data_IF_312026082940
#
_entry.id   IF_312026082940
#
_cell.length_a   1.000
_cell.length_b   1.000
_cell.length_c   1.000
_cell.angle_alpha   90.00
_cell.angle_beta   90.00
_cell.angle_gamma   90.00
#
_symmetry.space_group_name_H-M   'P 1'
#
loop_
_entity.id
_entity.type
_entity.pdbx_description
1 polymer ?
#
# COMPACT_ATOMS: atom_id res chain seq x y z
N UNK A 1 -16.53 -35.10 22.36
CA UNK A 1 -15.81 -34.81 21.23
C UNK A 1 -15.97 -33.42 20.83
N UNK A 2 -15.39 -32.42 21.20
CA UNK A 2 -15.69 -31.31 20.67
C UNK A 2 -15.16 -30.71 19.13
N UNK A 3 -16.13 -30.98 18.36
CA UNK A 3 -16.19 -30.22 16.92
C UNK A 3 -15.67 -28.61 16.92
N UNK A 4 -13.97 -28.73 16.91
CA UNK A 4 -13.71 -27.31 16.45
C UNK A 4 -14.58 -26.17 15.49
N UNK A 5 -14.96 -25.26 15.84
CA UNK A 5 -15.86 -24.24 15.12
C UNK A 5 -15.11 -24.63 13.66
N UNK A 6 -15.53 -24.76 12.39
CA UNK A 6 -15.82 -24.72 10.89
C UNK A 6 -15.31 -23.22 10.72
N UNK A 7 -13.48 -22.88 11.04
CA UNK A 7 -13.53 -21.27 10.55
C UNK A 7 -14.36 -20.81 9.34
N UNK A 8 -15.10 -20.13 9.14
CA UNK A 8 -15.71 -19.65 7.83
C UNK A 8 -14.94 -18.47 7.66
N UNK A 9 -13.87 -18.52 6.74
CA UNK A 9 -13.11 -17.54 6.17
C UNK A 9 -13.82 -17.05 5.31
N UNK A 10 -14.27 -15.76 5.69
CA UNK A 10 -15.42 -15.00 5.13
C UNK A 10 -14.46 -13.92 3.89
N UNK A 11 -13.06 -14.79 3.46
CA UNK A 11 -12.71 -14.00 1.84
C UNK A 11 -12.82 -15.06 1.05
N UNK A 12 -13.30 -15.08 -0.02
CA UNK A 12 -13.40 -15.68 -1.15
C UNK A 12 -12.86 -15.12 -2.26
N UNK A 13 -11.98 -16.22 -3.11
CA UNK A 13 -10.79 -15.53 -4.38
C UNK A 13 -11.87 -17.05 -5.59
N UNK A 14 -12.28 -15.88 -6.67
CA UNK A 14 -12.95 -16.29 -7.85
C UNK A 14 -12.12 -15.87 -8.87
N UNK A 15 -11.57 -17.16 -10.37
CA UNK A 15 -10.58 -16.90 -10.92
C UNK A 15 -11.30 -16.37 -12.14
N UNK A 16 -11.01 -15.84 -13.03
CA UNK A 16 -11.52 -16.00 -14.66
C UNK A 16 -10.39 -16.84 -15.95
N UNK A 17 -10.63 -16.07 -16.75
CA UNK A 17 -10.24 -16.87 -18.02
C UNK A 17 -8.78 -15.62 -17.75
N UNK A 18 -8.53 -14.68 -17.46
CA UNK A 18 -7.34 -14.01 -17.89
C UNK A 18 -6.80 -12.98 -16.37
N UNK A 19 -7.34 -13.89 -14.72
CA UNK A 19 -7.44 -13.27 -13.91
C UNK A 19 -7.98 -13.18 -12.37
N UNK A 20 -8.07 -12.49 -11.69
CA UNK A 20 -8.94 -12.94 -10.55
C UNK A 20 -9.66 -11.94 -9.54
N UNK A 21 -10.44 -12.27 -8.73
CA UNK A 21 -10.80 -11.10 -7.97
C UNK A 21 -10.74 -11.93 -6.41
N UNK A 22 -10.35 -11.24 -5.59
CA UNK A 22 -10.48 -11.47 -3.78
C UNK A 22 -11.50 -10.39 -3.37
N UNK A 23 -12.46 -10.95 -2.73
CA UNK A 23 -13.64 -10.56 -1.73
C UNK A 23 -13.58 -11.14 -0.63
N UNK A 24 -13.65 -9.97 0.74
CA UNK A 24 -13.58 -10.22 2.21
C UNK A 24 -14.69 -9.32 2.56
N UNK A 25 -15.59 -10.45 3.42
CA UNK A 25 -17.18 -9.90 3.83
C UNK A 25 -18.24 -9.08 3.15
N UNK A 26 -18.11 -9.48 1.76
CA UNK A 26 -18.55 -8.77 0.89
C UNK A 26 -18.35 -7.70 0.10
N UNK A 27 -16.66 -6.92 0.70
CA UNK A 27 -16.15 -6.04 0.12
C UNK A 27 -14.68 -7.02 -0.98
N UNK A 28 -14.59 -6.05 -2.28
CA UNK A 28 -13.91 -6.18 -3.31
C UNK A 28 -12.78 -5.88 -2.80
N UNK A 29 -11.38 -6.62 -2.46
CA UNK A 29 -10.46 -6.34 -1.87
C UNK A 29 -8.86 -5.58 -3.22
N UNK A 30 -9.11 -6.83 -3.90
CA UNK A 30 -8.01 -6.88 -4.66
C UNK A 30 -8.93 -7.62 -6.61
N UNK A 31 -8.68 -7.02 -7.36
CA UNK A 31 -8.90 -7.25 -8.94
C UNK A 31 -7.94 -7.48 -9.36
N UNK A 32 -7.65 -8.52 -10.34
CA UNK A 32 -5.94 -8.55 -11.32
C UNK A 32 -6.53 -9.08 -12.51
N UNK A 33 -6.51 -8.56 -13.52
CA UNK A 33 -6.70 -8.99 -15.31
C UNK A 33 -4.90 -8.98 -15.60
N UNK A 34 -4.72 -9.29 -16.84
CA UNK A 34 -3.98 -8.48 -17.70
C UNK A 34 -3.75 -7.79 -18.13
N UNK A 35 -4.92 -6.66 -18.12
CA UNK A 35 -5.11 -5.31 -18.90
C UNK A 35 -5.67 -4.47 -17.66
N UNK A 36 -5.58 -4.68 -16.54
CA UNK A 36 -5.12 -4.21 -15.08
C UNK A 36 -5.02 -5.03 -14.20
N UNK A 37 -3.59 -5.21 -14.03
CA UNK A 37 -3.23 -5.78 -12.68
C UNK A 37 -3.13 -5.14 -11.63
N UNK A 38 -2.85 -5.43 -10.35
CA UNK A 38 -2.80 -5.31 -9.15
C UNK A 38 -1.31 -4.88 -8.69
N UNK A 39 -0.61 -6.14 -8.72
CA UNK A 39 0.69 -5.89 -8.64
C UNK A 39 1.78 -5.38 -10.02
N UNK A 40 2.50 -4.26 -9.11
CA UNK A 40 3.77 -3.93 -10.01
C UNK A 40 4.82 -4.47 -8.81
N UNK A 41 6.23 -4.80 -9.24
CA UNK A 41 7.50 -4.70 -8.13
C UNK A 41 8.62 -4.46 -9.45
N UNK A 42 9.54 -3.95 -9.03
CA UNK A 42 11.02 -3.22 -9.32
C UNK A 42 12.02 -2.94 -8.63
N UNK A 43 12.60 -2.19 -8.96
CA UNK A 43 14.31 -1.48 -8.20
C UNK A 43 14.26 -0.52 -7.88
N UNK A 44 14.98 0.25 -7.24
CA UNK A 44 15.09 1.32 -7.24
C UNK A 44 15.99 2.09 -6.04
N UNK A 45 16.80 3.00 -6.11
CA UNK A 45 17.67 3.57 -5.24
C UNK A 45 16.82 5.37 -4.37
N UNK A 46 17.35 5.24 -2.94
CA UNK A 46 16.15 6.01 -2.39
C UNK A 46 17.31 7.11 -2.40
N UNK A 47 16.97 8.30 -2.46
CA UNK A 47 17.56 9.35 -2.32
C UNK A 47 17.06 10.45 -1.40
N UNK A 48 17.86 10.24 -0.04
CA UNK A 48 17.62 11.05 0.72
C UNK A 48 18.53 11.85 0.96
N UNK A 49 18.08 13.82 1.55
CA UNK A 49 18.71 14.62 1.84
C UNK A 49 18.26 14.90 3.36
N UNK A 50 18.78 14.72 4.29
CA UNK A 50 18.35 15.25 5.56
C UNK A 50 19.09 16.24 6.09
N UNK A 51 17.82 17.56 6.39
CA UNK A 51 18.17 19.10 6.93
C UNK A 51 17.70 18.96 8.61
N UNK A 52 18.11 18.57 9.50
CA UNK A 52 18.13 18.92 10.40
C UNK A 52 16.80 17.43 10.96
N UNK A 53 16.15 16.95 10.51
CA UNK A 53 15.05 16.38 10.40
C UNK A 53 13.70 16.73 9.16
N UNK A 54 14.04 17.56 8.81
CA UNK A 54 13.36 18.04 7.10
C UNK A 54 13.92 17.15 5.98
N UNK A 55 13.35 16.04 6.05
CA UNK A 55 13.81 15.43 4.59
C UNK A 55 13.46 15.48 3.49
N UNK A 56 14.33 15.43 2.73
CA UNK A 56 13.98 15.60 0.74
C UNK A 56 14.19 14.31 0.66
N UNK A 57 12.54 13.19 0.46
CA UNK A 57 13.20 11.45 0.29
C UNK A 57 12.53 11.87 -1.84
N UNK A 58 13.43 11.15 -2.28
CA UNK A 58 13.31 11.13 -3.83
C UNK A 58 13.71 9.72 -4.20
N UNK A 59 12.80 8.86 -5.24
CA UNK A 59 13.20 7.64 -6.27
C UNK A 59 13.92 8.00 -7.08
N UNK A 60 15.30 7.17 -6.93
CA UNK A 60 15.67 7.41 -7.78
C UNK A 60 15.46 6.02 -8.74
N UNK A 61 14.48 6.04 -9.48
CA UNK A 61 13.83 4.72 -9.99
C UNK A 61 14.73 4.07 -11.18
N UNK A 62 14.87 2.76 -10.74
CA UNK A 62 15.46 2.15 -12.07
C UNK A 62 14.65 0.75 -12.95
N UNK A 63 13.62 0.65 -12.02
CA UNK A 63 12.59 -0.24 -12.84
C UNK A 63 11.02 -0.13 -12.05
N UNK A 64 10.14 -0.55 -13.39
CA UNK A 64 8.37 -0.80 -12.26
C UNK A 64 7.84 -1.34 -13.62
N UNK A 65 7.75 -2.70 -13.01
CA UNK A 65 7.22 -3.94 -14.10
C UNK A 65 6.17 -4.38 -13.66
N UNK A 66 4.93 -3.94 -14.47
CA UNK A 66 3.62 -4.86 -14.06
C UNK A 66 3.57 -6.32 -13.84
N UNK A 67 3.36 -7.32 -13.07
CA UNK A 67 2.85 -8.84 -13.73
C UNK A 67 1.82 -8.95 -13.71
N UNK A 68 1.53 -9.01 -14.85
CA UNK A 68 1.09 -9.60 -15.71
C UNK A 68 0.12 -10.69 -15.48
N UNK A 69 0.49 -11.83 -15.35
CA UNK A 69 0.22 -13.02 -15.35
C UNK A 69 0.07 -13.27 -13.74
N UNK A 70 -0.84 -14.33 -13.67
CA UNK A 70 -1.38 -14.81 -12.55
C UNK A 70 -1.84 -16.24 -12.37
N UNK A 71 -0.96 -17.12 -11.60
CA UNK A 71 -1.54 -18.34 -11.03
C UNK A 71 -2.23 -18.56 -10.01
N UNK A 72 -3.12 -19.17 -9.77
CA UNK A 72 -4.13 -19.50 -8.53
C UNK A 72 -4.10 -20.93 -7.84
N UNK A 73 -3.58 -21.37 -6.89
CA UNK A 73 -3.45 -22.29 -6.15
C UNK A 73 -4.30 -22.66 -4.90
N UNK A 74 -4.59 -23.54 -4.13
CA UNK A 74 -5.54 -23.61 -3.12
C UNK A 74 -4.22 -24.14 -1.99
N UNK A 75 -4.61 -23.65 -0.75
CA UNK A 75 -3.72 -23.78 0.17
C UNK A 75 -4.52 -24.45 1.47
N UNK A 76 -4.66 -25.36 2.34
CA UNK A 76 -4.94 -25.92 3.31
C UNK A 76 -5.66 -24.66 4.31
N UNK A 77 -5.08 -23.43 4.41
CA UNK A 77 -5.64 -21.95 4.92
C UNK A 77 -5.95 -21.03 4.35
N UNK A 78 -6.19 -21.05 2.70
CA UNK A 78 -6.60 -19.85 2.09
C UNK A 78 -5.84 -20.26 0.48
N UNK A 79 -5.13 -19.03 0.15
CA UNK A 79 -4.54 -19.37 -1.29
C UNK A 79 -3.46 -19.31 -1.56
N UNK A 80 -2.32 -19.35 -2.64
CA UNK A 80 -1.40 -18.67 -2.74
C UNK A 80 -1.92 -18.40 -4.35
N UNK A 81 -1.44 -16.89 -4.87
CA UNK A 81 -0.87 -16.55 -5.79
C UNK A 81 0.32 -16.30 -6.04
N UNK A 82 0.48 -17.15 -7.19
CA UNK A 82 2.00 -16.78 -7.93
C UNK A 82 1.77 -15.42 -9.18
N UNK A 83 2.58 -14.39 -8.86
CA UNK A 83 2.29 -13.59 -10.23
C UNK A 83 3.60 -13.71 -11.11
N UNK A 84 3.42 -13.30 -12.57
CA UNK A 84 4.64 -13.28 -13.35
C UNK A 84 4.64 -12.13 -13.93
N UNK A 85 5.46 -11.88 -14.53
CA UNK A 85 6.17 -11.21 -16.11
C UNK A 85 7.06 -11.74 -16.91
N UNK A 86 6.78 -12.68 -17.69
CA UNK A 86 7.31 -13.75 -18.58
C UNK A 86 8.19 -14.86 -17.50
N UNK A 87 10.02 -15.48 -17.88
CA UNK A 87 9.82 -16.64 -17.06
C UNK A 87 10.90 -15.93 -15.98
N UNK A 88 11.43 -14.89 -15.30
CA UNK A 88 12.19 -14.53 -14.82
C UNK A 88 12.02 -13.11 -13.89
N UNK A 89 10.81 -12.72 -13.96
CA UNK A 89 10.35 -11.90 -12.82
C UNK A 89 9.13 -12.11 -12.19
N UNK A 90 8.90 -12.44 -10.48
CA UNK A 90 7.53 -12.86 -10.39
C UNK A 90 8.00 -12.66 -8.85
N UNK A 91 6.71 -12.70 -8.42
CA UNK A 91 6.12 -12.68 -6.96
C UNK A 91 5.08 -13.63 -6.44
N UNK A 92 5.22 -13.80 -5.02
CA UNK A 92 4.24 -14.52 -4.38
C UNK A 92 3.66 -13.93 -3.26
N UNK A 93 2.19 -14.30 -3.49
CA UNK A 93 0.94 -13.83 -2.88
C UNK A 93 0.55 -14.74 -1.56
N UNK A 94 0.24 -14.55 -0.90
CA UNK A 94 -0.16 -15.89 0.03
C UNK A 94 -1.52 -15.09 0.75
N UNK A 95 -2.59 -15.89 0.56
CA UNK A 95 -3.71 -15.29 1.27
C UNK A 95 -4.65 -16.11 2.55
N UNK A 96 -4.41 -15.36 3.51
CA UNK A 96 -4.83 -16.14 4.90
C UNK A 96 -5.81 -15.78 5.43
N UNK A 97 -6.39 -16.39 6.48
CA UNK A 97 -6.95 -15.32 7.86
C UNK A 97 -5.97 -16.31 9.42
N UNK A 98 -6.21 -14.59 9.89
CA UNK A 98 -5.00 -14.47 10.98
C UNK A 98 -6.22 -15.48 12.27
N UNK A 99 -5.41 -15.57 13.17
CA UNK A 99 -6.14 -16.16 14.45
C UNK A 99 -7.55 -15.71 14.96
N UNK A 100 -7.77 -14.21 14.75
CA UNK A 100 -8.62 -13.22 14.83
C UNK A 100 -10.02 -13.24 14.17
N UNK A 101 -9.60 -13.87 12.82
CA UNK A 101 -9.97 -14.05 11.23
C UNK A 101 -10.04 -12.99 10.71
N UNK A 102 -8.75 -12.03 10.52
CA UNK A 102 -8.86 -10.65 9.73
C UNK A 102 -7.78 -11.76 8.59
N UNK A 103 -8.33 -10.59 7.63
CA UNK A 103 -7.80 -11.22 6.18
C UNK A 103 -6.42 -10.81 6.24
N UNK A 104 -5.01 -11.76 5.68
CA UNK A 104 -3.94 -11.41 5.98
C UNK A 104 -3.37 -11.29 4.58
N UNK A 105 -2.80 -10.73 3.65
CA UNK A 105 -2.00 -10.52 2.62
C UNK A 105 -0.61 -10.59 2.86
N UNK A 106 0.44 -11.73 2.42
CA UNK A 106 1.48 -12.15 2.76
C UNK A 106 2.56 -12.10 1.45
N UNK A 107 2.92 -11.11 0.79
CA UNK A 107 3.78 -10.91 -0.80
C UNK A 107 5.15 -10.69 -0.33
N UNK A 108 5.73 -11.18 -0.91
CA UNK A 108 7.29 -11.78 -1.55
C UNK A 108 7.66 -11.18 -2.87
N UNK A 109 8.49 -10.73 -3.15
CA UNK A 109 9.34 -10.86 -4.42
C UNK A 109 10.09 -11.81 -4.50
N UNK A 110 10.31 -12.46 -5.42
CA UNK A 110 11.11 -13.55 -5.73
C UNK A 110 12.55 -13.22 -5.78
N UNK A 111 13.29 -11.81 -6.08
CA UNK A 111 14.58 -11.60 -6.04
C UNK A 111 14.53 -10.36 -4.97
N UNK A 112 15.28 -10.04 -4.35
CA UNK A 112 15.83 -9.39 -3.26
C UNK A 112 16.17 -8.04 -3.81
N UNK A 113 16.79 -8.10 -4.86
CA UNK A 113 16.77 -6.36 -5.65
C UNK A 113 15.86 -5.85 -6.48
N UNK A 114 14.71 -6.81 -6.50
CA UNK A 114 13.22 -5.64 -6.53
C UNK A 114 12.59 -5.84 -5.67
N UNK A 115 13.23 -4.37 -4.67
CA UNK A 115 13.15 -3.66 -3.21
C UNK A 115 11.71 -2.29 -3.72
N UNK A 116 11.07 -2.91 -4.82
CA UNK A 116 9.54 -1.70 -4.72
C UNK A 116 8.76 -2.77 -4.68
N UNK A 117 7.37 -2.76 -4.44
CA UNK A 117 6.13 -2.78 -4.72
C UNK A 117 5.03 -1.40 -4.83
N UNK A 118 4.25 -2.04 -5.60
CA UNK A 118 3.12 -1.07 -5.34
C UNK A 118 1.71 -2.23 -5.66
N UNK A 119 0.92 -2.41 -4.62
CA UNK A 119 -0.21 -2.95 -4.42
C UNK A 119 -1.35 -2.37 -4.78
N UNK A 120 -2.11 -2.71 -5.80
CA UNK A 120 -3.60 -1.85 -5.85
C UNK A 120 -4.85 -2.53 -5.41
N UNK A 121 -5.42 -1.99 -4.47
CA UNK A 121 -6.54 -2.31 -3.51
C UNK A 121 -7.72 -1.56 -4.06
N UNK A 122 -8.96 -2.54 -4.75
CA UNK A 122 -9.93 -1.92 -5.25
C UNK A 122 -10.65 -0.87 -4.56
N UNK A 123 -11.39 0.09 -5.10
CA UNK A 123 -12.35 1.23 -4.64
C UNK A 123 -13.18 1.83 -5.20
N UNK A 124 -14.36 2.35 -4.42
CA UNK A 124 -15.36 3.42 -5.41
C UNK A 124 -15.46 4.19 -5.11
N UNK A 125 -15.69 5.16 -5.82
CA UNK A 125 -15.34 6.80 -6.19
C UNK A 125 -16.08 7.35 -5.27
N UNK A 126 -16.57 7.08 -4.27
CA UNK A 126 -17.45 7.12 -3.45
C UNK A 126 -16.74 6.89 -1.82
N UNK A 127 -15.91 6.42 -1.80
CA UNK A 127 -15.14 5.82 -0.89
C UNK A 127 -14.57 7.08 0.05
N UNK A 128 -15.05 7.48 1.16
CA UNK A 128 -13.70 8.34 1.90
C UNK A 128 -12.60 7.09 2.30
N UNK A 129 -11.53 8.05 2.69
CA UNK A 129 -10.58 7.32 3.35
C UNK A 129 -9.94 8.09 4.75
N UNK A 130 -9.91 7.68 5.96
CA UNK A 130 -9.49 8.26 6.74
C UNK A 130 -7.79 7.49 7.80
N UNK A 131 -7.34 8.00 8.47
CA UNK A 131 -6.03 7.57 9.34
C UNK A 131 -5.03 8.16 8.80
N UNK A 132 -3.71 7.39 8.34
CA UNK A 132 -2.38 7.78 7.65
C UNK A 132 -1.50 8.11 9.07
N UNK A 133 -1.67 7.44 10.46
CA UNK A 133 -1.25 8.18 11.36
C UNK A 133 -1.73 9.78 11.93
N UNK A 134 -1.20 10.47 12.10
CA UNK A 134 -1.80 11.88 12.72
C UNK A 134 -1.42 12.84 11.60
N UNK A 135 -2.76 13.46 10.67
CA UNK A 135 -2.59 14.38 9.39
C UNK A 135 -3.20 15.37 9.76
N UNK A 136 -2.70 16.74 9.47
CA UNK A 136 -2.90 18.21 9.81
C UNK A 136 -3.74 18.87 8.77
N UNK A 137 -3.74 18.20 7.55
CA UNK A 137 -4.09 19.40 6.73
C UNK A 137 -5.38 18.67 5.86
N UNK A 138 -5.42 16.95 6.05
CA UNK A 138 -6.49 16.57 5.55
C UNK A 138 -6.79 15.38 6.91
N UNK A 139 -8.53 15.31 6.65
CA UNK A 139 -8.92 14.21 7.76
C UNK A 139 -9.24 12.84 6.99
N UNK A 140 -10.11 13.53 5.80
CA UNK A 140 -10.46 12.70 4.59
C UNK A 140 -9.32 12.73 3.43
N UNK A 141 -8.69 11.56 3.05
CA UNK A 141 -7.21 11.35 2.68
C UNK A 141 -7.39 11.00 1.17
N UNK A 142 -9.04 11.28 0.65
CA UNK A 142 -9.18 10.86 -0.60
C UNK A 142 -8.76 12.00 -1.38
N UNK A 143 -8.53 11.13 -3.01
CA UNK A 143 -7.83 12.30 -3.92
C UNK A 143 -6.59 12.47 -3.95
N UNK A 144 -5.75 12.36 -2.77
CA UNK A 144 -4.21 12.75 -2.75
C UNK A 144 -3.37 11.41 -2.00
N UNK A 145 -2.06 11.43 -2.75
CA UNK A 145 -1.35 10.65 -1.67
C UNK A 145 -0.58 11.16 -0.76
N UNK A 146 0.33 9.91 0.03
CA UNK A 146 0.15 10.62 1.27
C UNK A 146 1.57 9.39 1.62
N UNK A 147 2.74 9.93 1.47
CA UNK A 147 3.75 9.52 2.17
C UNK A 147 4.30 9.40 3.28
N UNK A 148 4.43 8.28 3.92
CA UNK A 148 3.98 7.86 5.39
C UNK A 148 6.17 7.69 5.32
N UNK A 149 6.31 8.82 5.81
CA UNK A 149 8.21 8.86 6.79
C UNK A 149 8.21 10.17 7.79
N UNK A 150 8.18 9.72 9.08
CA UNK A 150 8.58 10.57 10.01
C UNK A 150 8.88 11.66 10.12
N UNK A 151 9.39 12.98 10.44
CA UNK A 151 9.76 13.88 9.49
C UNK A 151 9.44 14.78 10.73
N UNK A 152 10.06 16.33 10.80
CA UNK A 152 9.41 17.49 11.29
C UNK A 152 8.38 17.90 10.56
N UNK A 153 7.25 18.67 11.14
CA UNK A 153 5.95 18.33 11.15
C UNK A 153 5.73 19.54 9.69
N UNK A 154 6.96 20.23 10.02
CA UNK A 154 6.87 21.61 8.95
C UNK A 154 6.13 23.27 9.55
N UNK A 155 6.65 24.34 9.33
CA UNK A 155 6.21 25.90 9.94
C UNK A 155 5.45 25.99 8.28
N UNK A 156 4.11 26.07 8.78
CA UNK A 156 3.58 26.98 7.63
C UNK A 156 2.89 26.09 6.94
N UNK A 157 3.54 24.61 6.26
CA UNK A 157 2.88 23.99 5.37
C UNK A 157 2.03 23.84 4.44
N UNK A 158 2.24 25.12 4.15
CA UNK A 158 1.05 25.11 3.08
C UNK A 158 2.47 26.21 1.85
N UNK A 159 2.67 25.97 0.76
CA UNK A 159 3.97 26.44 -0.36
C UNK A 159 3.33 27.77 -0.95
N UNK A 160 2.20 28.08 -0.91
CA UNK A 160 1.27 29.54 -1.02
C UNK A 160 1.52 30.43 0.15
N UNK A 161 2.25 29.96 1.18
CA UNK A 161 1.83 30.70 2.09
C UNK A 161 3.70 31.71 2.13
N UNK A 162 3.30 32.70 2.82
CA UNK A 162 4.59 33.40 2.89
C UNK A 162 5.65 32.84 4.35
N UNK A 163 5.14 32.12 4.89
CA UNK A 163 6.01 31.84 6.35
C UNK A 163 6.25 30.36 5.92
N UNK A 164 5.74 29.61 4.82
CA UNK A 164 6.34 28.37 4.39
C UNK A 164 7.22 28.82 3.65
N UNK A 165 7.29 29.64 2.65
CA UNK A 165 8.72 30.33 1.78
C UNK A 165 9.67 30.83 2.62
N UNK A 166 9.74 31.33 3.85
CA UNK A 166 10.81 31.80 4.45
C UNK A 166 10.79 30.55 4.92
N UNK A 167 10.81 29.60 5.56
CA UNK A 167 11.11 28.50 6.54
C UNK A 167 11.72 27.52 5.27
N UNK A 168 11.26 27.33 4.48
CA UNK A 168 11.93 26.72 3.25
C UNK A 168 13.20 27.35 2.56
N UNK A 169 13.48 28.39 2.70
CA UNK A 169 14.79 29.41 2.29
C UNK A 169 15.66 29.14 3.97
N UNK A 170 15.47 28.93 4.56
CA UNK A 170 16.34 28.61 5.61
C UNK A 170 16.81 27.25 5.80
N UNK A 171 16.33 26.00 5.82
CA UNK A 171 16.23 24.57 6.09
C UNK A 171 15.18 23.76 5.10
N UNK A 172 14.79 23.98 4.36
CA UNK A 172 13.95 23.20 4.16
C UNK A 172 12.33 22.95 4.91
N UNK A 173 12.69 23.76 6.19
CA UNK A 173 11.38 23.66 7.35
C UNK A 173 10.22 24.00 7.05
N UNK A 174 10.06 24.40 5.71
CA UNK A 174 8.79 25.08 5.68
C UNK A 174 7.41 23.89 5.40
N UNK A 175 8.03 22.69 4.89
CA UNK A 175 7.18 21.70 4.78
C UNK A 175 5.88 21.57 4.41
N UNK A 176 5.01 20.46 3.79
CA UNK A 176 4.32 20.48 2.66
C UNK A 176 2.68 19.83 3.57
N UNK A 177 1.59 19.39 2.90
CA UNK A 177 0.27 18.65 3.11
C UNK A 177 0.53 17.20 4.21
N UNK A 178 1.41 16.47 3.88
CA UNK A 178 1.78 15.23 4.30
C UNK A 178 2.51 15.46 5.53
N UNK A 179 3.47 16.29 5.59
CA UNK A 179 4.58 16.45 6.61
C UNK A 179 4.14 15.90 8.13
N UNK A 180 4.21 15.24 8.65
CA UNK A 180 4.02 14.82 10.35
C UNK A 180 5.29 14.02 10.75
N UNK A 181 5.15 14.27 12.28
CA UNK A 181 5.97 13.40 13.26
C UNK A 181 5.51 11.84 13.53
N UNK A 182 4.60 11.83 12.90
CA UNK A 182 3.24 10.57 13.44
C UNK A 182 2.68 9.97 11.98
N UNK A 183 3.42 9.40 11.10
CA UNK A 183 2.46 8.50 9.80
C UNK A 183 2.59 7.72 10.67
N UNK A 184 1.53 6.55 10.30
CA UNK A 184 1.26 5.26 10.13
C UNK A 184 0.89 4.64 8.71
N UNK A 185 1.23 3.73 8.63
CA UNK A 185 0.81 2.65 7.59
C UNK A 185 -0.74 2.00 7.71
N UNK A 186 -1.64 2.84 8.08
CA UNK A 186 -2.54 2.34 8.12
C UNK A 186 -4.09 3.42 8.04
N UNK A 187 -4.70 2.63 7.19
CA UNK A 187 -6.47 3.46 6.95
C UNK A 187 -7.75 3.10 6.96
N UNK A 188 -8.39 3.74 7.49
CA UNK A 188 -9.69 3.15 7.37
C UNK A 188 -10.56 3.83 6.13
N UNK A 189 -11.13 2.66 5.64
CA UNK A 189 -12.80 3.05 4.17
C UNK A 189 -13.78 3.50 4.51
N UNK A 190 -14.64 3.95 4.10
CA UNK A 190 -15.92 4.00 4.40
C UNK A 190 -16.66 2.68 3.75
N UNK A 191 -16.14 2.06 3.30
CA UNK A 191 -16.78 0.22 3.12
C UNK A 191 -16.70 -0.24 4.33
N UNK A 192 -16.19 0.02 5.84
CA UNK A 192 -16.23 -0.01 6.86
C UNK A 192 -15.33 -1.24 7.25
N UNK A 193 -13.95 -1.09 6.89
CA UNK A 193 -12.68 -2.24 6.76
C UNK A 193 -11.34 -0.91 7.24
N UNK A 194 -10.37 -1.62 8.29
CA UNK A 194 -8.99 -0.80 8.15
C UNK A 194 -8.39 -1.61 7.22
N UNK A 195 -7.08 -0.63 6.94
CA UNK A 195 -5.93 -1.81 6.45
C UNK A 195 -4.72 -1.82 7.24
N UNK A 196 -4.12 -1.87 7.72
CA UNK A 196 -3.10 -2.41 8.64
C UNK A 196 -1.65 -2.64 7.49
N UNK A 197 -0.29 -2.05 7.36
CA UNK A 197 0.74 -2.64 7.02
C UNK A 197 1.76 -2.75 7.80
N UNK A 198 2.32 -4.04 7.87
CA UNK A 198 3.03 -4.13 9.07
C UNK A 198 4.94 -4.08 9.06
N UNK A 199 5.00 -3.51 7.91
CA UNK A 199 6.40 -2.83 7.10
C UNK A 199 6.63 -1.31 8.45
N UNK A 200 8.06 -1.30 8.04
CA UNK A 200 8.22 0.30 8.48
C UNK A 200 9.34 0.81 7.37
N UNK A 201 9.60 0.30 6.18
CA UNK A 201 10.26 1.12 5.28
C UNK A 201 9.14 2.28 5.01
N UNK A 202 9.92 2.96 3.84
CA UNK A 202 9.30 4.51 3.34
C UNK A 202 7.85 3.62 2.65
N UNK A 203 6.89 4.43 2.64
CA UNK A 203 5.43 4.09 1.83
C UNK A 203 4.82 4.99 1.53
N UNK A 204 4.47 4.90 0.11
CA UNK A 204 3.39 6.29 -0.25
C UNK A 204 1.87 5.55 -0.69
N UNK A 205 1.08 6.10 0.05
CA UNK A 205 -0.47 5.70 0.02
C UNK A 205 -0.78 6.42 -0.82
N UNK A 206 -1.25 6.47 -1.91
CA UNK A 206 -1.78 6.81 -3.22
C UNK A 206 -3.56 6.84 -3.01
N UNK A 207 -4.56 7.24 -2.73
CA UNK A 207 -6.21 7.80 -2.75
C UNK A 207 -6.47 8.61 -3.75
N UNK A 208 -5.74 9.01 -4.57
CA UNK A 208 -6.12 9.64 -5.76
C UNK A 208 -6.87 9.45 -6.62
N UNK A 209 -6.81 7.88 -7.01
CA UNK A 209 -7.79 7.22 -8.03
C UNK A 209 -9.12 6.63 -7.54
N UNK A 210 -10.18 7.37 -8.73
CA UNK A 210 -11.23 6.54 -8.59
C UNK A 210 -11.71 5.23 -8.00
N UNK A 211 -10.79 4.08 -8.79
CA UNK A 211 -10.74 2.82 -8.68
C UNK A 211 -10.26 2.24 -7.84
N UNK A 212 -9.49 2.63 -7.17
CA UNK A 212 -8.48 1.96 -6.32
C UNK A 212 -7.53 2.67 -5.72
N UNK A 213 -7.18 2.17 -4.69
CA UNK A 213 -5.92 2.66 -3.93
C UNK A 213 -4.55 2.18 -3.78
N UNK A 214 -3.33 2.98 -4.33
CA UNK A 214 -1.89 2.08 -4.74
C UNK A 214 -1.05 2.49 -3.49
N UNK A 215 -0.66 1.17 -3.18
CA UNK A 215 0.09 1.11 -1.65
C UNK A 215 1.97 0.84 -2.22
N UNK A 216 2.86 2.35 -2.13
CA UNK A 216 4.31 1.88 -3.17
C UNK A 216 4.80 1.78 -1.77
N UNK A 217 5.63 0.99 -1.76
CA UNK A 217 7.02 0.00 -0.16
C UNK A 217 7.97 -0.19 -1.37
N UNK A 218 8.94 0.71 -0.17
CA UNK A 218 10.22 0.52 -0.53
C UNK A 218 11.30 -0.67 0.30
N UNK A 219 10.57 -1.81 -0.26
CA UNK A 219 10.92 -3.40 0.28
C UNK A 219 10.74 -4.48 -0.38
N UNK A 220 11.22 -5.51 -0.31
CA UNK A 220 10.94 -6.74 -0.97
C UNK A 220 9.69 -7.39 -0.94
N UNK A 221 9.25 -7.22 0.30
CA UNK A 221 8.31 -7.83 0.90
C UNK A 221 7.39 -7.31 2.10
N UNK A 222 5.92 -7.47 2.27
CA UNK A 222 5.20 -6.85 3.27
C UNK A 222 3.65 -7.68 3.36
N UNK A 223 3.59 -7.28 4.53
CA UNK A 223 2.40 -8.18 5.00
C UNK A 223 1.36 -6.99 5.82
N UNK A 224 -0.36 -7.39 4.62
CA UNK A 224 -0.97 -6.48 5.12
C UNK A 224 -2.55 -7.14 5.77
N UNK A 225 -2.81 -6.66 6.72
CA UNK A 225 -4.23 -6.99 7.56
C UNK A 225 -5.33 -5.88 7.56
N UNK A 226 -6.58 -7.00 7.21
CA UNK A 226 -7.48 -5.96 7.44
C UNK A 226 -8.66 -6.56 8.94
#
# INVERSE_FOLDING_TARGET
MNSLPQRSTDFKLTTSQDGFALTWQKRLILRHSAENPCLWIGAGVADIDMFRGNFSIKDKLNEKIALTEATVSELPDGWLVQFSRGATISATLRLSADEAGRLTLDLQNDDLHHNRIWLRLAANPDDHIYGCGEQFSYFDLRGKPFPLWTSEQGVGRNKTSYVTWQADCKENAGGDYYWTFFPQPTFVSTQKYYCHVDNSCYMNFDFSAPEYHELALWEDKTTLRF
#
